data_IF_826515896169
#
_entry.id   IF_826515896169
#
_cell.length_a   1.000
_cell.length_b   1.000
_cell.length_c   1.000
_cell.angle_alpha   90.00
_cell.angle_beta   90.00
_cell.angle_gamma   90.00
#
_symmetry.space_group_name_H-M   'P 1'
#
loop_
_entity.id
_entity.type
_entity.pdbx_description
1 polymer ?
#
# COMPACT_ATOMS: atom_id res chain seq x y z
N UNK A 1 -0.12 22.12 -1.28
CA UNK A 1 0.71 21.35 -2.17
C UNK A 1 0.83 21.51 -3.96
N UNK A 2 2.23 21.83 -3.88
CA UNK A 2 2.18 21.91 -5.96
C UNK A 2 2.38 20.42 -6.21
N UNK A 3 0.74 19.90 -6.50
CA UNK A 3 1.11 18.91 -7.05
C UNK A 3 1.54 19.06 -8.64
N UNK A 4 2.79 18.40 -8.78
CA UNK A 4 2.99 18.77 -10.18
C UNK A 4 2.38 17.71 -11.23
N UNK A 5 1.90 18.47 -12.28
CA UNK A 5 1.56 17.55 -13.03
C UNK A 5 2.76 16.82 -14.11
N UNK A 6 2.31 15.90 -14.23
CA UNK A 6 3.11 14.76 -14.79
C UNK A 6 4.44 13.99 -14.24
N UNK A 7 4.23 13.77 -12.81
CA UNK A 7 4.93 13.20 -12.38
C UNK A 7 4.01 11.96 -11.50
N UNK A 8 4.53 10.67 -11.65
CA UNK A 8 3.61 9.43 -11.06
C UNK A 8 4.68 9.43 -9.45
N UNK A 9 3.84 9.74 -8.76
CA UNK A 9 4.17 9.20 -7.12
C UNK A 9 3.07 9.18 -6.30
N UNK A 10 2.88 7.57 -5.64
CA UNK A 10 1.87 7.22 -5.11
C UNK A 10 1.81 7.62 -3.92
N UNK A 11 2.35 8.30 -3.26
CA UNK A 11 2.80 9.12 -1.94
C UNK A 11 1.74 10.41 -2.25
N UNK A 12 1.15 10.99 -3.09
CA UNK A 12 0.73 11.94 -3.29
C UNK A 12 -1.42 11.58 -3.35
N UNK A 13 -1.43 10.50 -3.31
CA UNK A 13 -2.56 9.94 -3.13
C UNK A 13 -3.06 9.69 -1.68
N UNK A 14 -2.23 9.82 -1.15
CA UNK A 14 -1.91 9.52 0.81
C UNK A 14 -3.21 10.77 0.99
N UNK A 15 -2.90 12.02 0.50
CA UNK A 15 -3.45 13.17 0.58
C UNK A 15 -5.24 13.13 0.74
N UNK A 16 -5.73 12.34 -0.38
CA UNK A 16 -6.77 12.34 -0.55
C UNK A 16 -7.76 11.88 0.88
N UNK A 17 -7.39 11.28 1.53
CA UNK A 17 -7.42 10.51 3.23
C UNK A 17 -8.01 11.83 3.61
N UNK A 18 -7.30 13.09 3.74
CA UNK A 18 -7.76 14.70 4.57
C UNK A 18 -8.48 15.30 3.59
N UNK A 19 -8.35 14.95 2.57
CA UNK A 19 -9.12 16.12 1.95
C UNK A 19 -10.55 15.93 2.04
N UNK A 20 -11.04 14.34 2.03
CA UNK A 20 -12.26 13.98 2.80
C UNK A 20 -12.70 14.41 3.67
N UNK A 21 -12.08 14.37 5.03
CA UNK A 21 -12.07 14.87 6.03
C UNK A 21 -12.64 16.58 6.03
N UNK A 22 -11.90 17.30 5.06
CA UNK A 22 -11.80 18.74 4.79
C UNK A 22 -13.32 19.05 4.15
N UNK A 23 -13.29 17.76 3.15
CA UNK A 23 -14.69 17.95 2.30
C UNK A 23 -16.39 17.65 3.10
N UNK A 24 -15.71 16.62 3.91
CA UNK A 24 -17.04 16.53 4.91
C UNK A 24 -17.16 17.40 6.36
N UNK A 25 -16.46 18.02 6.54
CA UNK A 25 -16.50 18.96 7.54
C UNK A 25 -16.79 20.38 7.10
N UNK A 26 -16.35 20.61 5.80
CA UNK A 26 -16.76 22.06 5.15
C UNK A 26 -17.61 22.39 4.51
N UNK A 27 -18.24 21.33 3.61
CA UNK A 27 -18.41 21.19 2.48
C UNK A 27 -18.07 22.00 1.59
N UNK A 28 -17.06 22.63 1.16
CA UNK A 28 -16.65 22.72 -0.06
C UNK A 28 -16.18 22.35 -1.15
N UNK A 29 -16.21 22.18 -2.15
CA UNK A 29 -16.25 21.78 -3.45
C UNK A 29 -14.81 21.50 -3.84
N UNK A 30 -13.89 22.64 -3.40
CA UNK A 30 -12.64 22.59 -3.64
C UNK A 30 -12.13 20.93 -3.47
N UNK A 31 -12.59 20.75 -2.36
CA UNK A 31 -11.89 19.29 -1.37
C UNK A 31 -12.81 17.99 -2.44
N UNK A 32 -13.97 18.56 -2.80
CA UNK A 32 -14.90 17.30 -3.73
C UNK A 32 -13.97 16.83 -4.97
N UNK A 33 -13.86 18.09 -5.62
CA UNK A 33 -12.57 18.09 -7.22
C UNK A 33 -11.13 17.66 -6.43
N UNK A 34 -10.44 17.72 -5.85
CA UNK A 34 -9.64 17.49 -4.96
C UNK A 34 -9.07 15.58 -4.48
N UNK A 35 -10.38 15.20 -4.18
CA UNK A 35 -10.45 14.06 -4.44
C UNK A 35 -10.86 13.30 -5.28
N UNK A 36 -11.41 13.61 -6.27
CA UNK A 36 -11.86 13.05 -7.98
C UNK A 36 -10.88 13.41 -8.64
N UNK A 37 -9.54 13.92 -8.57
CA UNK A 37 -8.36 14.37 -9.13
C UNK A 37 -7.72 13.34 -8.82
N UNK A 38 -7.71 12.67 -7.13
CA UNK A 38 -6.61 11.89 -6.91
C UNK A 38 -6.94 11.02 -7.67
N UNK A 39 -8.35 10.56 -7.36
CA UNK A 39 -9.11 9.46 -7.88
C UNK A 39 -8.52 9.26 -9.52
N UNK A 40 -9.05 10.15 -9.97
CA UNK A 40 -8.33 10.07 -11.90
C UNK A 40 -7.26 9.69 -11.45
N UNK A 41 -6.12 10.23 -11.07
CA UNK A 41 -4.25 10.05 -10.97
C UNK A 41 -4.81 8.64 -10.91
N UNK A 42 -5.44 8.34 -9.94
CA UNK A 42 -4.86 6.64 -9.37
C UNK A 42 -5.07 5.81 -10.69
N UNK A 43 -6.32 6.12 -11.28
CA UNK A 43 -6.99 4.97 -12.64
C UNK A 43 -6.07 4.90 -13.98
N UNK A 44 -4.98 6.13 -14.23
CA UNK A 44 -4.17 6.01 -15.06
C UNK A 44 -2.83 6.04 -14.54
N UNK A 45 -2.83 5.39 -13.13
CA UNK A 45 -1.30 4.93 -12.51
C UNK A 45 -0.42 4.18 -13.30
N UNK A 46 0.82 4.09 -13.68
CA UNK A 46 1.83 3.54 -14.14
C UNK A 46 1.44 1.74 -12.92
N UNK A 47 1.68 0.49 -13.88
CA UNK A 47 1.99 -0.24 -12.72
C UNK A 47 2.83 -1.57 -13.37
N UNK A 48 3.54 -2.24 -12.60
CA UNK A 48 4.42 -3.17 -12.80
C UNK A 48 3.84 -4.62 -13.57
N UNK A 49 4.57 -4.90 -14.43
CA UNK A 49 4.17 -6.26 -15.00
C UNK A 49 3.69 -7.25 -13.89
N UNK A 50 3.63 -7.51 -12.75
CA UNK A 50 2.49 -8.23 -11.27
C UNK A 50 1.54 -7.50 -11.29
N UNK A 51 1.10 -5.93 -11.72
CA UNK A 51 -0.20 -5.55 -11.59
C UNK A 51 -0.26 -4.70 -10.65
N UNK A 52 1.07 -4.64 -9.81
CA UNK A 52 1.05 -3.40 -8.61
C UNK A 52 1.43 -2.07 -9.29
N UNK A 53 0.87 -0.94 -8.67
CA UNK A 53 1.45 0.23 -8.59
C UNK A 53 3.08 0.29 -8.80
N UNK A 54 2.99 1.38 -9.29
CA UNK A 54 4.52 1.46 -8.78
C UNK A 54 4.78 2.60 -7.55
N UNK A 55 5.51 2.70 -6.88
CA UNK A 55 6.10 3.31 -6.18
C UNK A 55 6.27 4.86 -6.57
N UNK A 56 7.20 5.16 -7.76
CA UNK A 56 7.33 6.67 -8.29
C UNK A 56 7.88 6.82 -9.82
N UNK A 57 7.78 7.41 -10.25
CA UNK A 57 8.46 7.42 -11.94
C UNK A 57 10.07 7.31 -11.75
N UNK A 58 10.53 7.78 -10.36
CA UNK A 58 12.20 7.90 -10.40
C UNK A 58 12.83 6.13 -10.24
N UNK A 59 11.42 5.47 -9.38
CA UNK A 59 11.79 4.30 -9.12
C UNK A 59 10.78 3.36 -9.73
N UNK A 60 11.11 3.22 -11.41
CA UNK A 60 10.21 2.42 -12.14
C UNK A 60 10.23 0.94 -12.03
N UNK A 61 8.83 -0.02 -12.40
CA UNK A 61 8.44 -0.78 -11.66
C UNK A 61 9.03 -1.71 -10.30
N UNK A 62 9.16 -0.84 -9.49
CA UNK A 62 9.34 -1.01 -7.89
C UNK A 62 7.85 -0.87 -7.39
N UNK A 63 8.02 -2.03 -6.43
CA UNK A 63 6.59 -2.24 -5.36
C UNK A 63 7.53 -2.23 -4.06
N UNK A 64 6.64 -0.70 -3.68
CA UNK A 64 7.11 -0.81 -1.92
C UNK A 64 6.02 -1.19 -0.67
N UNK A 65 6.17 -1.61 0.19
CA UNK A 65 5.02 -1.46 0.99
C UNK A 65 4.35 -0.25 1.76
N UNK A 66 5.19 0.43 1.10
CA UNK A 66 4.50 2.16 1.66
C UNK A 66 3.42 2.49 0.86
N UNK A 67 3.44 2.11 -0.65
CA UNK A 67 2.78 2.45 -1.49
C UNK A 67 1.21 1.66 -1.12
N UNK A 68 1.22 0.56 -0.52
CA UNK A 68 -0.08 -0.36 -0.34
C UNK A 68 -1.00 1.27 0.80
N UNK A 69 0.04 1.76 1.83
CA UNK A 69 -0.65 2.76 2.34
C UNK A 69 -1.12 3.46 2.05
N UNK A 70 -0.31 4.01 1.24
CA UNK A 70 -0.28 5.32 0.08
C UNK A 70 -1.75 5.30 -0.53
N UNK A 71 -2.23 4.43 -0.93
CA UNK A 71 -3.11 4.37 -2.06
C UNK A 71 -4.01 3.43 -1.61
N UNK A 72 -4.01 1.97 -1.17
CA UNK A 72 -5.28 1.09 -1.09
C UNK A 72 -6.43 1.86 0.02
N UNK A 73 -6.63 2.37 1.10
CA UNK A 73 -7.36 2.70 1.83
C UNK A 73 -7.99 3.63 1.04
N UNK A 74 -7.21 4.87 0.57
CA UNK A 74 -8.10 5.78 -0.38
C UNK A 74 -8.58 5.22 -1.48
N UNK A 75 -8.33 4.27 -1.74
CA UNK A 75 -9.06 3.71 -3.36
C UNK A 75 -10.45 3.15 -2.73
N UNK A 76 -9.77 1.89 -1.78
CA UNK A 76 -10.84 1.44 -1.16
C UNK A 76 -12.34 1.99 -0.99
N UNK A 77 -11.80 3.57 0.09
CA UNK A 77 -12.90 3.96 0.45
C UNK A 77 -14.02 4.93 -0.57
N UNK A 78 -12.67 5.30 -1.72
CA UNK A 78 -13.47 6.00 -3.21
C UNK A 78 -14.37 5.01 -4.21
N UNK A 79 -14.40 3.81 -3.99
CA UNK A 79 -14.77 2.48 -4.56
C UNK A 79 -16.43 2.60 -3.96
N UNK A 80 -16.41 2.61 -2.52
CA UNK A 80 -17.96 2.57 -1.87
C UNK A 80 -18.47 3.79 -2.10
N UNK A 81 -17.95 5.32 -1.91
CA UNK A 81 -18.88 6.33 -2.31
C UNK A 81 -19.43 6.55 -3.75
N UNK A 82 -18.59 5.80 -4.27
CA UNK A 82 -18.82 5.70 -6.34
C UNK A 82 -19.56 4.88 -6.50
N UNK A 83 -20.13 4.09 -5.31
CA UNK A 83 -20.47 2.40 -6.01
C UNK A 83 -20.18 1.68 -6.75
N UNK A 84 -18.79 1.75 -6.48
CA UNK A 84 -17.88 0.68 -7.74
C UNK A 84 -17.57 -0.47 -7.25
N UNK A 85 -17.75 -1.42 -7.69
CA UNK A 85 -17.20 -3.55 -7.39
C UNK A 85 -15.47 -3.48 -7.82
N UNK A 86 -14.93 -2.81 -7.94
CA UNK A 86 -13.40 -2.98 -8.12
C UNK A 86 -12.64 -3.63 -7.36
N UNK A 87 -13.33 -4.30 -6.38
CA UNK A 87 -12.90 -4.72 -5.18
C UNK A 87 -11.35 -5.47 -5.77
N UNK A 88 -11.53 -6.84 -6.41
CA UNK A 88 -10.50 -7.20 -6.70
C UNK A 88 -9.09 -6.81 -7.06
N UNK A 89 -9.21 -5.31 -7.78
CA UNK A 89 -7.86 -4.86 -8.12
C UNK A 89 -7.39 -4.35 -7.06
N UNK A 90 -8.13 -4.27 -5.79
CA UNK A 90 -7.63 -3.97 -4.77
C UNK A 90 -6.88 -4.90 -4.01
N UNK A 91 -7.48 -5.95 -3.52
CA UNK A 91 -6.74 -7.32 -2.94
C UNK A 91 -5.78 -8.27 -3.73
N UNK A 92 -6.07 -7.64 -5.24
CA UNK A 92 -5.03 -8.26 -6.20
C UNK A 92 -3.71 -7.63 -5.74
N UNK A 93 -3.31 -6.01 -5.64
CA UNK A 93 -2.54 -5.07 -5.09
C UNK A 93 -1.97 -6.01 -3.67
N UNK A 94 -2.69 -6.21 -2.78
CA UNK A 94 -2.08 -7.34 -1.49
C UNK A 94 -1.77 -8.23 -1.46
N UNK A 95 -2.05 -8.85 -2.38
CA UNK A 95 -2.06 -10.45 -2.48
C UNK A 95 -0.65 -10.91 -3.63
N UNK A 96 -0.60 -9.74 -4.55
CA UNK A 96 0.60 -9.73 -5.54
C UNK A 96 2.12 -9.20 -4.65
N UNK A 97 1.41 -8.11 -3.57
CA UNK A 97 2.73 -7.58 -3.13
C UNK A 97 3.49 -8.81 -2.00
N UNK A 98 2.33 -9.36 -1.25
CA UNK A 98 2.47 -10.68 -0.45
C UNK A 98 3.71 -11.73 -1.67
N UNK A 99 3.43 -11.76 -2.22
CA UNK A 99 4.11 -12.84 -3.06
C UNK A 99 5.56 -12.27 -3.51
N UNK A 100 5.83 -10.84 -3.47
CA UNK A 100 6.67 -10.34 -3.92
C UNK A 100 7.65 -10.21 -3.01
N UNK A 101 7.23 -10.11 -1.35
CA UNK A 101 7.94 -9.26 -0.67
C UNK A 101 7.91 -10.05 0.44
N UNK A 102 6.99 -11.30 0.69
CA UNK A 102 7.08 -11.94 1.99
C UNK A 102 8.35 -12.89 1.83
N UNK A 103 9.21 -12.68 2.99
CA UNK A 103 10.45 -14.08 3.37
C UNK A 103 9.86 -14.92 4.02
N UNK A 104 9.84 -16.20 3.56
CA UNK A 104 8.98 -17.15 4.41
C UNK A 104 9.95 -17.66 5.39
N UNK A 105 11.77 -17.54 5.54
CA UNK A 105 12.68 -17.95 6.76
C UNK A 105 12.54 -16.93 7.81
N UNK A 106 11.99 -15.40 7.21
CA UNK A 106 11.81 -14.54 8.53
C UNK A 106 10.53 -14.45 9.26
N UNK A 107 9.38 -14.74 8.41
CA UNK A 107 8.29 -14.78 8.66
C UNK A 107 7.78 -13.20 8.39
N UNK A 108 8.66 -11.91 7.85
CA UNK A 108 8.22 -11.10 7.70
C UNK A 108 8.29 -10.26 6.29
N UNK A 109 7.96 -8.93 5.84
CA UNK A 109 7.77 -8.60 4.45
C UNK A 109 9.29 -7.80 4.18
N UNK A 110 10.08 -8.14 3.20
CA UNK A 110 11.40 -6.77 3.08
C UNK A 110 11.01 -6.07 2.83
N UNK A 111 11.12 -4.73 2.54
CA UNK A 111 10.38 -3.17 2.21
C UNK A 111 10.45 -3.39 0.76
N UNK A 112 10.94 -3.74 -0.20
CA UNK A 112 10.20 -3.65 -1.65
C UNK A 112 11.19 -4.74 -2.69
N UNK A 113 10.45 -4.32 -3.67
CA UNK A 113 10.97 -5.74 -4.78
C UNK A 113 11.08 -4.61 -6.12
N UNK A 114 12.13 -4.45 -7.07
CA UNK A 114 12.19 -3.81 -8.25
C UNK A 114 12.03 -5.21 -8.96
N UNK A 115 10.71 -5.54 -9.77
CA UNK A 115 10.53 -6.49 -10.42
C UNK A 115 11.42 -6.33 -12.05
N UNK A 116 11.93 -5.67 -11.86
CA UNK A 116 12.69 -5.41 -13.43
C UNK A 116 14.27 -5.93 -13.13
N UNK A 117 14.34 -5.88 -11.76
CA UNK A 117 15.60 -6.37 -11.19
C UNK A 117 16.47 -5.41 -12.27
N UNK A 118 16.42 -4.03 -12.08
CA UNK A 118 17.28 -3.66 -12.34
C UNK A 118 18.33 -2.40 -11.62
N UNK A 119 17.45 -2.38 -10.23
CA UNK A 119 18.24 -1.16 -9.21
C UNK A 119 19.32 -2.14 -8.41
N UNK A 120 20.42 -0.99 -8.29
CA UNK A 120 21.51 -1.77 -7.49
C UNK A 120 21.44 -2.36 -6.33
N UNK A 121 20.74 -1.67 -5.83
CA UNK A 121 19.68 -2.67 -4.26
C UNK A 121 19.15 -3.40 -4.37
N UNK A 122 18.41 -4.22 -5.32
CA UNK A 122 17.91 -5.63 -5.81
C UNK A 122 18.57 -7.08 -5.85
N UNK A 123 18.06 -7.54 -5.25
CA UNK A 123 18.44 -9.24 -5.34
C UNK A 123 18.76 -9.42 -6.96
N UNK A 124 19.35 -10.10 -7.89
CA UNK A 124 19.62 -10.12 -9.18
C UNK A 124 18.58 -10.99 -9.87
N UNK A 125 18.07 -12.42 -8.66
CA UNK A 125 17.22 -13.40 -8.83
C UNK A 125 15.84 -13.12 -8.54
N UNK A 126 15.77 -12.31 -7.12
CA UNK A 126 13.93 -12.02 -6.77
C UNK A 126 13.40 -10.60 -7.29
N UNK A 127 14.78 -9.86 -7.30
CA UNK A 127 14.25 -8.42 -6.98
C UNK A 127 14.01 -7.72 -6.09
N UNK A 128 13.97 -8.62 -4.86
CA UNK A 128 14.24 -8.28 -3.54
C UNK A 128 15.01 -7.21 -3.12
N UNK A 129 14.70 -6.89 -1.86
CA UNK A 129 15.65 -5.90 -1.30
C UNK A 129 15.95 -6.74 0.38
N UNK A 130 17.29 -6.35 0.70
CA UNK A 130 17.88 -7.32 1.71
C UNK A 130 17.78 -6.95 3.00
N UNK A 131 16.75 -5.87 3.35
CA UNK A 131 16.12 -5.29 4.77
C UNK A 131 14.73 -5.41 4.92
N UNK A 132 14.79 -5.69 6.10
CA UNK A 132 12.99 -5.59 6.64
C UNK A 132 13.40 -4.45 7.60
N UNK A 133 12.50 -3.03 7.24
CA UNK A 133 12.62 -2.15 7.61
C UNK A 133 11.19 -2.14 8.46
N UNK A 134 11.18 -1.81 9.55
CA UNK A 134 9.87 -2.30 10.69
C UNK A 134 8.56 -0.83 10.65
N UNK A 135 9.44 0.38 10.03
CA UNK A 135 8.27 1.21 9.51
C UNK A 135 7.62 0.69 8.45
N UNK A 136 7.92 -0.02 7.13
CA UNK A 136 7.61 -0.58 6.07
C UNK A 136 6.49 -1.28 6.51
N UNK A 137 6.63 -2.15 7.40
CA UNK A 137 6.05 -3.53 7.86
C UNK A 137 4.60 -2.74 8.30
N UNK A 138 4.97 -1.60 9.66
CA UNK A 138 3.96 -0.84 10.12
C UNK A 138 3.07 0.13 8.93
N UNK A 139 3.05 0.31 7.92
CA UNK A 139 2.53 0.69 6.66
C UNK A 139 1.68 -0.61 6.28
N UNK A 140 2.33 -1.33 6.02
CA UNK A 140 1.30 -2.25 5.50
C UNK A 140 0.44 -2.96 6.25
N UNK A 141 0.98 -3.12 7.51
CA UNK A 141 -0.24 -3.85 8.43
C UNK A 141 -1.55 -2.23 8.87
N UNK A 142 -0.76 -1.28 8.72
CA UNK A 142 -2.22 -0.28 8.66
C UNK A 142 -3.19 -0.42 7.21
N UNK A 143 -1.85 -0.53 6.13
CA UNK A 143 -3.35 -0.36 5.17
C UNK A 143 -3.81 -1.71 4.94
N UNK A 144 -3.51 -2.91 5.52
CA UNK A 144 -4.05 -4.07 5.64
C UNK A 144 -5.58 -4.01 6.73
N UNK A 145 -5.77 -3.46 7.61
CA UNK A 145 -6.52 -3.02 8.54
C UNK A 145 -7.33 -2.23 7.93
N UNK A 146 -6.74 -1.00 7.37
CA UNK A 146 -7.72 0.20 7.21
C UNK A 146 -8.99 -0.38 6.19
N UNK A 147 -7.79 -1.39 5.07
CA UNK A 147 -8.84 -1.87 3.53
C UNK A 147 -9.71 -3.11 4.63
N UNK A 148 -9.41 -4.14 5.46
CA UNK A 148 -10.34 -4.93 5.64
C UNK A 148 -11.22 -4.64 5.99
N UNK A 149 -11.25 -3.10 7.22
CA UNK A 149 -12.90 -2.75 7.86
C UNK A 149 -13.34 -2.49 6.50
N UNK A 150 -12.92 -2.06 5.82
CA UNK A 150 -13.74 -1.46 4.20
C UNK A 150 -14.25 -2.14 3.41
N UNK A 151 -13.75 -3.48 3.07
CA UNK A 151 -14.11 -4.23 2.83
C UNK A 151 -15.45 -5.61 3.08
N UNK A 152 -15.09 -5.78 4.00
CA UNK A 152 -15.48 -6.67 4.84
C UNK A 152 -17.04 -6.66 4.60
N UNK A 153 -17.83 -5.92 4.10
CA UNK A 153 -18.94 -5.63 3.98
C UNK A 153 -18.81 -5.42 2.19
N UNK A 154 -18.05 -5.58 1.91
CA UNK A 154 -17.94 -5.22 0.05
C UNK A 154 -17.92 -6.39 -0.35
N UNK A 155 -16.92 -7.09 -0.31
CA UNK A 155 -16.67 -8.58 -0.82
C UNK A 155 -15.89 -9.59 0.44
N UNK A 156 -16.19 -10.72 -0.35
CA UNK A 156 -16.24 -12.50 0.32
C UNK A 156 -14.58 -12.41 0.09
N UNK A 157 -14.16 -12.04 -0.39
CA UNK A 157 -12.24 -11.87 -0.13
C UNK A 157 -11.93 -11.40 0.71
N UNK A 158 -12.76 -10.27 1.62
CA UNK A 158 -11.81 -9.29 2.48
C UNK A 158 -11.37 -10.30 3.28
N UNK A 159 -11.46 -11.77 3.32
CA UNK A 159 -10.91 -12.63 4.15
C UNK A 159 -9.73 -13.03 4.65
N UNK A 160 -8.85 -12.45 2.82
CA UNK A 160 -7.70 -12.97 2.33
C UNK A 160 -7.29 -11.87 3.01
N UNK A 161 -7.30 -10.57 3.33
CA UNK A 161 -6.40 -9.33 4.13
C UNK A 161 -6.58 -10.05 5.63
N UNK A 162 -7.76 -10.22 5.95
CA UNK A 162 -7.61 -10.94 7.26
C UNK A 162 -6.57 -11.90 7.63
N UNK A 163 -6.43 -12.81 6.76
CA UNK A 163 -5.31 -14.03 7.03
C UNK A 163 -3.90 -13.41 6.77
N UNK A 164 -3.60 -12.07 5.46
CA UNK A 164 -2.33 -11.54 5.09
C UNK A 164 -2.03 -10.87 6.51
N UNK A 165 -3.18 -9.97 7.38
CA UNK A 165 -2.84 -9.47 8.35
C UNK A 165 -2.53 -10.06 9.50
N UNK A 166 -3.22 -11.26 9.88
CA UNK A 166 -2.65 -11.96 10.97
C UNK A 166 -1.26 -12.74 11.12
N UNK A 167 -0.82 -13.33 9.68
CA UNK A 167 0.52 -13.51 9.34
C UNK A 167 1.59 -12.51 9.86
N UNK A 168 1.49 -11.45 9.00
CA UNK A 168 2.07 -10.06 9.18
C UNK A 168 2.49 -9.80 10.87
N UNK A 169 1.39 -9.71 11.53
CA UNK A 169 1.63 -9.67 13.27
C UNK A 169 2.08 -10.85 13.47
N UNK A 170 1.98 -12.63 13.21
CA UNK A 170 2.51 -13.56 14.06
C UNK A 170 4.01 -13.19 13.91
N UNK A 171 4.61 -12.55 12.19
CA UNK A 171 5.88 -12.67 12.05
C UNK A 171 7.05 -11.49 12.90
N UNK A 172 5.92 -10.49 13.20
CA UNK A 172 6.43 -8.66 13.80
C UNK A 172 6.71 -9.50 15.46
N UNK A 173 5.61 -10.33 15.93
CA UNK A 173 5.90 -10.65 17.36
C UNK A 173 7.14 -11.04 17.58
N UNK A 174 7.87 -11.89 17.22
CA UNK A 174 9.35 -12.45 17.65
C UNK A 174 10.21 -11.56 17.91
N UNK A 175 10.30 -10.19 17.17
CA UNK A 175 10.98 -9.38 16.87
C UNK A 175 11.14 -7.93 18.10
N UNK A 176 9.55 -8.09 18.28
CA UNK A 176 9.27 -7.05 19.68
C UNK A 176 10.23 -7.46 20.95
N UNK A 177 10.81 -6.12 21.11
CA UNK A 177 11.57 -6.01 22.53
C UNK A 177 10.71 -6.38 23.72
N UNK A 178 10.61 -7.30 25.00
CA UNK A 178 9.88 -7.55 25.62
C UNK A 178 10.36 -6.66 27.25
N UNK A 179 11.25 -5.73 26.55
CA UNK A 179 11.01 -5.20 27.98
C UNK A 179 10.56 -4.20 27.72
N UNK A 180 10.81 -3.07 26.44
CA UNK A 180 10.50 -2.07 26.32
C UNK A 180 9.12 -1.98 25.21
N UNK A 181 8.38 -3.16 24.71
CA UNK A 181 7.54 -3.62 23.16
C UNK A 181 8.14 -2.74 22.07
N UNK A 182 9.07 -2.40 22.33
CA UNK A 182 9.70 -1.95 20.78
C UNK A 182 10.57 -2.74 19.74
N UNK A 183 9.94 -2.41 18.40
CA UNK A 183 10.65 -3.32 17.32
C UNK A 183 11.91 -2.35 16.60
N UNK A 184 13.40 -2.90 16.08
CA UNK A 184 14.28 -2.03 15.96
C UNK A 184 13.59 -1.46 14.43
N UNK A 185 14.25 -0.65 13.99
CA UNK A 185 13.98 -0.40 12.65
C UNK A 185 14.26 -0.85 12.11
N UNK A 186 15.65 -1.35 11.65
CA UNK A 186 15.77 -2.60 10.85
C UNK A 186 16.06 -3.83 11.54
N UNK A 187 15.57 -4.78 10.72
CA UNK A 187 15.56 -6.20 11.56
C UNK A 187 16.39 -7.11 10.88
#
# INVERSE_FOLDING_TARGET
ANWKEGENNIDKVSFGKSLRILRDLTGDARYAAAVEKAYDFLKQYPRTESGNFWHKDIYPNQVWLDGLYMAMPFYAKTLIENGEERWDDILDQFQSAHRLLWDENLGLYVHGCDVSRQADWADPETGRSECVWSRAEGWFLMALIDVYELAVDHTPRAKELGELLKNAVRGLLPYQDPETGMIYQVV
#
